data_IF_339899339152
#
_entry.id   IF_339899339152
#
_cell.length_a   1.000
_cell.length_b   1.000
_cell.length_c   1.000
_cell.angle_alpha   90.00
_cell.angle_beta   90.00
_cell.angle_gamma   90.00
#
_symmetry.space_group_name_H-M   'P 1'
#
loop_
_entity.id
_entity.type
_entity.pdbx_description
1 polymer ?
#
# COMPACT_ATOMS: atom_id res chain seq x y z
N UNK A 1 18.63 -31.06 -14.22
CA UNK A 1 18.43 -30.36 -13.07
C UNK A 1 17.40 -28.85 -12.66
N UNK A 2 16.29 -28.46 -13.01
CA UNK A 2 15.39 -27.09 -13.14
C UNK A 2 15.21 -26.59 -11.60
N UNK A 3 16.41 -26.13 -10.89
CA UNK A 3 16.57 -25.12 -10.24
C UNK A 3 15.32 -23.44 -10.06
N UNK A 4 14.42 -24.27 -9.74
CA UNK A 4 13.12 -22.71 -10.08
C UNK A 4 13.77 -22.70 -8.62
N UNK A 5 14.10 -21.13 -9.02
CA UNK A 5 14.23 -20.02 -7.56
C UNK A 5 12.87 -19.81 -6.98
N UNK A 6 13.20 -19.85 -5.67
CA UNK A 6 11.70 -19.94 -4.70
C UNK A 6 11.38 -18.24 -4.38
N UNK A 7 12.28 -17.49 -5.09
CA UNK A 7 11.61 -15.96 -4.88
C UNK A 7 10.62 -15.20 -5.47
N UNK A 8 9.89 -15.63 -6.59
CA UNK A 8 8.85 -15.68 -6.98
C UNK A 8 7.31 -15.87 -7.21
N UNK A 9 6.98 -15.34 -5.42
CA UNK A 9 5.93 -15.66 -4.74
C UNK A 9 5.79 -14.18 -4.21
N UNK A 10 5.30 -12.75 -5.22
CA UNK A 10 4.87 -11.78 -4.65
C UNK A 10 3.61 -12.48 -3.89
N UNK A 11 3.05 -12.51 -2.56
CA UNK A 11 1.89 -13.24 -1.87
C UNK A 11 0.62 -12.29 -2.05
N UNK A 12 0.50 -11.71 -3.66
CA UNK A 12 -0.47 -10.84 -3.85
C UNK A 12 -1.32 -11.41 -5.04
N UNK A 13 -0.28 -12.25 -5.95
CA UNK A 13 -0.88 -13.16 -7.10
C UNK A 13 -1.95 -14.48 -6.22
N UNK A 14 -3.50 -13.66 -5.88
CA UNK A 14 -4.18 -14.76 -6.23
C UNK A 14 -5.76 -14.54 -5.84
N UNK A 15 -6.55 -13.49 -6.35
CA UNK A 15 -8.00 -13.34 -5.90
C UNK A 15 -8.07 -12.86 -7.30
N UNK A 16 -8.14 -12.80 -8.51
CA UNK A 16 -8.18 -12.34 -9.60
C UNK A 16 -8.85 -10.61 -9.24
N UNK A 17 -9.04 -9.99 -8.41
CA UNK A 17 -10.19 -9.05 -8.65
C UNK A 17 -9.41 -7.83 -9.29
N UNK A 18 -10.32 -6.86 -10.08
CA UNK A 18 -9.82 -5.87 -10.65
C UNK A 18 -8.34 -5.15 -9.83
N UNK A 19 -7.44 -4.93 -10.38
CA UNK A 19 -6.89 -3.92 -9.56
C UNK A 19 -5.98 -3.25 -10.54
N UNK A 20 -5.38 -1.84 -9.74
CA UNK A 20 -4.70 -0.83 -9.98
C UNK A 20 -2.96 -0.99 -9.05
N UNK A 21 -2.32 -0.36 -9.46
CA UNK A 21 -0.62 0.01 -8.64
C UNK A 21 -0.30 0.60 -8.60
N UNK A 22 0.10 2.24 -8.18
CA UNK A 22 0.57 3.39 -8.03
C UNK A 22 1.65 2.98 -7.41
N UNK A 23 3.04 3.69 -7.85
CA UNK A 23 4.25 3.81 -7.14
C UNK A 23 4.02 5.10 -6.27
N UNK A 24 4.46 5.37 -4.87
CA UNK A 24 4.76 6.55 -3.90
C UNK A 24 5.65 6.83 -2.84
N UNK A 25 5.98 7.85 -2.58
CA UNK A 25 7.23 7.82 -1.40
C UNK A 25 6.00 8.49 0.28
N UNK A 26 6.60 7.98 1.32
CA UNK A 26 6.13 8.27 2.21
C UNK A 26 6.52 9.37 2.60
N UNK A 27 5.85 10.78 2.62
CA UNK A 27 6.33 12.14 3.01
C UNK A 27 6.52 12.31 4.59
N UNK A 28 5.57 12.26 5.09
CA UNK A 28 5.48 12.19 6.75
C UNK A 28 4.99 11.44 7.43
N UNK A 29 5.37 11.20 8.62
CA UNK A 29 3.73 10.37 9.96
C UNK A 29 3.47 11.67 10.51
N UNK A 30 2.28 11.79 10.42
CA UNK A 30 1.21 12.33 11.32
C UNK A 30 0.36 11.67 12.84
N UNK A 31 1.10 12.11 13.78
CA UNK A 31 0.94 11.54 15.45
C UNK A 31 -0.49 11.95 14.98
N UNK A 32 -1.05 10.81 15.95
CA UNK A 32 -2.25 10.59 16.47
C UNK A 32 -2.56 12.13 17.54
N UNK A 33 -3.69 12.52 17.29
CA UNK A 33 -4.12 13.62 18.65
C UNK A 33 -5.19 12.20 19.83
N UNK A 34 -5.08 11.72 19.64
CA UNK A 34 -5.52 10.62 20.37
C UNK A 34 -4.46 9.61 20.68
N UNK A 35 -4.16 8.90 22.34
CA UNK A 35 -3.31 7.72 22.97
C UNK A 35 -4.07 6.93 21.86
N UNK A 36 -5.27 6.65 21.64
CA UNK A 36 -6.05 5.03 21.53
C UNK A 36 -5.95 5.11 19.96
N UNK A 37 -5.77 6.16 18.89
CA UNK A 37 -5.62 6.22 17.33
C UNK A 37 -4.26 5.82 17.03
N UNK A 38 -4.40 5.15 15.85
CA UNK A 38 -2.35 4.70 15.43
C UNK A 38 -2.66 6.23 14.08
N UNK A 39 -0.99 6.59 14.33
CA UNK A 39 -0.49 7.68 13.36
C UNK A 39 -1.13 7.24 12.22
N UNK A 40 -1.05 8.01 11.71
CA UNK A 40 -1.36 8.20 9.88
C UNK A 40 0.12 8.17 8.64
N UNK A 41 0.35 7.66 7.98
CA UNK A 41 1.29 8.00 6.76
C UNK A 41 0.71 8.63 5.62
N UNK A 42 1.56 9.63 5.41
CA UNK A 42 1.10 10.43 3.80
C UNK A 42 1.46 9.87 3.56
N UNK A 43 1.29 9.54 1.88
CA UNK A 43 1.79 9.22 1.18
C UNK A 43 1.65 9.96 -0.36
N UNK A 44 2.90 10.57 -1.15
CA UNK A 44 2.88 11.03 -2.19
C UNK A 44 2.82 10.46 -3.40
N UNK A 45 1.93 10.04 -4.74
CA UNK A 45 2.06 9.50 -5.38
C UNK A 45 2.88 9.81 -6.76
N UNK A 46 3.80 9.29 -7.25
CA UNK A 46 4.67 9.70 -8.21
C UNK A 46 4.18 10.51 -9.48
N UNK A 47 3.11 9.67 -9.91
CA UNK A 47 2.41 10.07 -11.19
C UNK A 47 0.78 10.88 -11.05
N UNK A 48 0.71 11.14 -9.53
CA UNK A 48 -0.52 11.94 -10.19
C UNK A 48 -0.74 13.41 -10.10
N UNK A 49 -1.97 14.22 -10.72
CA UNK A 49 -2.39 15.24 -10.92
C UNK A 49 -1.23 16.25 -9.37
N UNK A 50 -0.56 17.84 -9.77
CA UNK A 50 0.11 18.71 -8.50
C UNK A 50 -0.64 18.55 -7.31
N UNK A 51 -2.30 18.70 -7.43
CA UNK A 51 -3.15 19.11 -6.51
C UNK A 51 -3.54 18.20 -5.39
N UNK A 52 -3.40 16.71 -5.94
CA UNK A 52 -4.06 16.00 -5.13
C UNK A 52 -3.56 14.66 -5.19
N UNK A 53 -2.51 14.57 -5.28
CA UNK A 53 -1.56 13.19 -4.77
C UNK A 53 -1.06 12.66 -3.71
N UNK A 54 -1.82 13.02 -2.62
CA UNK A 54 -1.64 12.24 -1.28
C UNK A 54 -2.57 11.71 -0.42
N UNK A 55 -2.32 10.54 -0.39
CA UNK A 55 -3.05 9.78 0.30
C UNK A 55 -2.88 9.11 1.57
N UNK A 56 -3.68 9.56 2.72
CA UNK A 56 -3.45 8.80 4.06
C UNK A 56 -4.00 7.86 4.59
N UNK A 57 -3.01 6.81 4.71
CA UNK A 57 -3.35 5.60 5.48
C UNK A 57 -3.02 5.52 6.66
N UNK A 58 -3.89 4.58 7.84
CA UNK A 58 -3.06 4.23 9.06
C UNK A 58 -1.99 3.37 8.72
N UNK A 59 -0.66 3.69 10.24
CA UNK A 59 0.25 3.53 9.80
C UNK A 59 0.25 2.17 10.37
N UNK A 60 -0.53 1.08 9.89
CA UNK A 60 -0.15 -0.15 10.72
C UNK A 60 -0.90 -1.06 9.92
N UNK A 61 0.49 -1.91 9.39
CA UNK A 61 1.54 -3.06 8.45
C UNK A 61 1.38 -3.94 9.25
N UNK A 62 1.00 -5.26 8.41
CA UNK A 62 0.77 -6.78 8.94
C UNK A 62 2.40 -7.68 8.29
N UNK A 63 3.42 -8.23 9.21
CA UNK A 63 4.17 -9.18 8.45
C UNK A 63 3.28 -10.43 8.53
N UNK A 64 3.97 -11.62 7.72
CA UNK A 64 3.68 -12.57 7.33
C UNK A 64 3.21 -13.78 8.79
N UNK A 65 4.57 -13.49 10.04
CA UNK A 65 3.80 -13.62 11.17
C UNK A 65 2.67 -12.74 12.21
N UNK A 66 2.38 -11.75 11.32
CA UNK A 66 1.02 -10.86 12.37
C UNK A 66 1.43 -10.21 12.65
N UNK A 67 2.72 -10.01 12.85
CA UNK A 67 3.31 -8.89 13.86
C UNK A 67 3.04 -7.30 13.01
N UNK A 68 3.00 -6.49 14.03
CA UNK A 68 2.48 -4.92 13.64
C UNK A 68 3.65 -4.23 13.41
N UNK A 69 3.85 -3.30 12.01
CA UNK A 69 4.79 -2.80 11.34
C UNK A 69 4.33 -1.64 11.04
N UNK A 70 5.62 -0.63 10.79
CA UNK A 70 5.03 0.54 11.01
C UNK A 70 6.02 0.96 9.66
N UNK A 71 5.37 2.37 8.65
CA UNK A 71 6.54 3.30 7.62
C UNK A 71 6.81 3.74 8.30
N UNK A 72 8.13 3.96 7.21
CA UNK A 72 8.76 5.32 7.84
C UNK A 72 8.68 6.35 7.05
N UNK A 73 9.07 7.58 6.86
CA UNK A 73 9.37 8.69 6.43
C UNK A 73 10.76 8.15 5.37
N UNK A 74 10.17 8.98 4.19
CA UNK A 74 11.01 8.66 2.98
C UNK A 74 11.17 7.22 2.32
N UNK A 75 10.75 6.59 2.92
CA UNK A 75 10.08 4.83 2.24
C UNK A 75 9.14 5.03 0.63
N UNK A 76 9.77 4.22 -0.14
CA UNK A 76 9.18 3.96 -1.23
C UNK A 76 8.23 2.81 -1.08
N UNK A 77 7.01 2.92 -1.73
CA UNK A 77 5.75 2.04 -1.67
C UNK A 77 5.03 1.87 -2.84
N UNK A 78 4.63 0.79 -3.14
CA UNK A 78 3.28 0.71 -4.21
C UNK A 78 2.02 0.60 -3.28
N UNK A 79 1.24 1.96 -3.79
CA UNK A 79 -0.14 1.30 -3.29
C UNK A 79 -1.24 0.92 -4.68
N UNK A 80 -1.76 -0.66 -3.97
CA UNK A 80 -2.33 -1.13 -4.49
C UNK A 80 -4.09 -1.06 -4.09
N UNK A 81 -4.90 -0.79 -4.83
CA UNK A 81 -6.31 -0.28 -4.99
C UNK A 81 -6.90 -1.61 -5.67
N UNK A 82 -7.77 -2.65 -5.22
CA UNK A 82 -8.26 -3.23 -5.77
C UNK A 82 -9.93 -3.44 -5.38
N UNK A 83 -10.89 -3.48 -6.27
CA UNK A 83 -12.13 -3.76 -6.31
C UNK A 83 -12.83 -4.95 -6.53
N UNK A 84 -14.28 -5.28 -6.16
CA UNK A 84 -15.07 -6.19 -6.53
C UNK A 84 -15.41 -6.00 -7.88
N UNK A 85 -15.16 -6.97 -8.85
CA UNK A 85 -15.86 -7.37 -10.45
C UNK A 85 -17.31 -6.50 -10.10
N UNK A 86 -18.18 -6.30 -9.19
CA UNK A 86 -19.69 -6.14 -9.74
C UNK A 86 -19.46 -4.58 -9.19
N UNK A 87 -18.59 -4.20 -8.61
CA UNK A 87 -18.23 -2.47 -7.70
C UNK A 87 -17.27 -1.90 -9.48
N UNK A 88 -17.22 -3.02 -10.57
CA UNK A 88 -16.25 -1.91 -11.44
C UNK A 88 -17.29 -1.89 -12.99
N UNK A 89 -16.66 -1.03 -13.73
CA UNK A 89 -17.07 -1.22 -15.40
C UNK A 89 -16.31 -1.58 -16.46
N UNK A 90 -16.83 -1.73 -17.78
CA UNK A 90 -15.94 -2.27 -18.81
C UNK A 90 -15.68 -0.14 -19.09
N UNK A 91 -14.55 0.26 -19.52
CA UNK A 91 -14.04 1.94 -19.82
C UNK A 91 -14.79 1.84 -21.10
#
# INVERSE_FOLDING_TARGET
>A
MNTQDPREQDPTEKDGRPATTLPGTVQKIIPSLSPDEPEKAEIVLDDGEPLYREIRIENVLQDEDGEELRLKPGAAVDITVEADENDTAKR
#
